data_IF_341949952247
#
_entry.id   IF_341949952247
#
_cell.length_a   1.000
_cell.length_b   1.000
_cell.length_c   1.000
_cell.angle_alpha   90.00
_cell.angle_beta   90.00
_cell.angle_gamma   90.00
#
_symmetry.space_group_name_H-M   'P 1'
#
loop_
_entity.id
_entity.type
_entity.pdbx_description
1 polymer ?
#
# COMPACT_ATOMS: atom_id res chain seq x y z
N UNK A 1 -5.60 -0.47 -11.43
CA UNK A 1 -4.72 -2.13 -10.70
C UNK A 1 -4.58 -2.00 -9.05
N UNK A 2 -4.73 -2.91 -8.61
CA UNK A 2 -5.12 -3.38 -6.93
C UNK A 2 -3.75 -3.97 -6.63
N UNK A 3 -3.27 -3.44 -5.29
CA UNK A 3 -2.20 -3.96 -4.76
C UNK A 3 -2.70 -5.20 -4.14
N UNK A 4 -1.50 -6.44 -4.49
CA UNK A 4 -1.94 -7.76 -4.36
C UNK A 4 -0.45 -8.26 -2.68
N UNK A 5 -0.91 -9.29 -2.01
CA UNK A 5 0.24 -9.58 -0.86
C UNK A 5 1.05 -10.39 -1.27
N UNK A 6 1.59 -10.81 -2.81
CA UNK A 6 2.64 -11.30 -3.03
C UNK A 6 3.54 -10.64 -3.81
N UNK A 7 2.96 -9.09 -3.91
CA UNK A 7 3.40 -7.81 -4.45
C UNK A 7 4.51 -7.35 -3.60
N UNK A 8 5.86 -6.80 -4.07
CA UNK A 8 7.36 -6.35 -2.77
C UNK A 8 6.97 -4.86 -2.61
N UNK A 9 7.07 -4.49 -1.44
CA UNK A 9 6.49 -3.12 -1.37
C UNK A 9 7.36 -2.01 -1.73
N UNK A 10 8.98 -2.52 -2.62
CA UNK A 10 9.71 -1.76 -3.32
C UNK A 10 8.97 -1.55 -4.76
N UNK A 11 8.51 -2.92 -5.59
CA UNK A 11 7.77 -2.52 -6.42
C UNK A 11 6.93 -1.83 -6.62
N UNK A 12 5.77 -2.09 -5.59
CA UNK A 12 4.84 -1.21 -5.09
C UNK A 12 5.01 0.33 -4.85
N UNK A 13 6.00 0.98 -4.42
CA UNK A 13 6.43 2.01 -4.19
C UNK A 13 6.57 2.88 -5.56
N UNK A 14 7.46 2.11 -6.21
CA UNK A 14 8.03 2.40 -7.79
C UNK A 14 7.16 2.67 -8.67
N UNK A 15 5.80 1.49 -8.70
CA UNK A 15 4.53 2.06 -9.57
C UNK A 15 4.12 3.25 -8.92
N UNK A 16 3.26 3.16 -7.24
CA UNK A 16 2.74 3.68 -6.67
C UNK A 16 3.97 4.37 -5.40
N UNK A 17 4.20 5.94 -6.03
CA UNK A 17 5.35 6.28 -4.79
C UNK A 17 4.44 6.74 -3.79
N UNK A 18 3.41 7.47 -3.54
CA UNK A 18 2.27 7.83 -1.97
C UNK A 18 2.19 6.54 -1.30
N UNK A 19 2.20 5.25 -1.81
CA UNK A 19 2.28 4.50 -1.21
C UNK A 19 3.26 4.42 0.40
N UNK A 20 4.50 4.86 -0.22
CA UNK A 20 6.18 5.01 0.86
C UNK A 20 5.72 5.47 1.98
N UNK A 21 4.21 6.86 2.58
CA UNK A 21 3.71 7.01 3.68
C UNK A 21 3.55 5.70 4.59
N UNK A 22 2.79 4.92 3.79
CA UNK A 22 1.62 3.59 4.44
C UNK A 22 3.07 2.60 4.65
N UNK A 23 4.17 2.08 4.10
CA UNK A 23 5.05 1.12 4.77
C UNK A 23 5.50 2.32 5.63
N UNK A 24 6.10 3.50 6.06
CA UNK A 24 6.59 4.07 7.26
C UNK A 24 5.70 3.77 8.43
N UNK A 25 4.46 4.35 7.84
CA UNK A 25 3.56 4.61 9.08
C UNK A 25 3.35 2.71 9.47
N UNK A 26 3.07 1.40 9.20
CA UNK A 26 3.34 0.68 9.24
C UNK A 26 4.84 -0.17 10.36
N UNK A 27 5.67 0.74 10.05
CA UNK A 27 6.82 0.07 10.18
C UNK A 27 7.45 -1.03 9.08
N UNK A 28 7.21 -1.12 8.16
CA UNK A 28 7.56 -1.96 7.02
C UNK A 28 8.23 -1.78 6.59
N UNK A 29 9.35 -2.36 5.92
CA UNK A 29 10.44 -2.36 5.09
C UNK A 29 10.21 -1.94 3.77
N UNK A 30 11.02 -1.01 2.84
CA UNK A 30 10.51 -1.49 1.31
C UNK A 30 11.97 -1.86 1.01
N UNK A 31 11.37 -3.63 0.72
CA UNK A 31 12.50 -4.67 0.84
C UNK A 31 12.11 -5.33 -0.73
N UNK A 32 12.62 -5.67 -1.49
CA UNK A 32 12.61 -6.87 -2.42
C UNK A 32 11.75 -8.09 -1.72
N UNK A 33 10.93 -8.01 -0.70
CA UNK A 33 10.42 -9.43 -0.53
C UNK A 33 8.74 -8.92 -0.46
N UNK A 34 7.96 -9.90 -0.39
CA UNK A 34 6.73 -10.39 -0.57
C UNK A 34 5.96 -9.56 0.49
N UNK A 35 4.92 -8.93 0.92
CA UNK A 35 4.19 -8.72 1.78
C UNK A 35 3.57 -9.36 2.34
N UNK A 36 2.95 -10.60 1.92
CA UNK A 36 2.56 -11.60 3.21
C UNK A 36 4.00 -12.81 3.60
N UNK A 37 5.11 -12.14 3.88
CA UNK A 37 6.64 -12.31 4.82
C UNK A 37 6.94 -11.85 5.13
N UNK A 38 6.30 -10.25 5.21
CA UNK A 38 6.86 -8.85 6.06
C UNK A 38 6.27 -8.77 7.15
N UNK A 39 4.80 -9.02 6.70
CA UNK A 39 3.85 -9.08 7.54
C UNK A 39 2.79 -10.25 8.08
N UNK A 40 2.27 -9.99 9.34
CA UNK A 40 1.44 -10.85 9.91
C UNK A 40 0.06 -11.06 9.02
N UNK A 41 -0.24 -12.42 8.69
CA UNK A 41 -1.97 -12.74 7.91
C UNK A 41 -2.71 -11.79 8.53
N UNK A 42 -2.95 -11.88 9.86
CA UNK A 42 -3.83 -11.01 10.45
C UNK A 42 -3.95 -9.41 10.15
N UNK A 43 -2.91 -8.73 10.20
CA UNK A 43 -2.73 -7.45 9.64
C UNK A 43 -2.24 -6.80 8.39
N UNK A 44 -1.97 -7.53 7.56
CA UNK A 44 -1.86 -7.72 6.10
C UNK A 44 -3.34 -7.48 5.65
N UNK A 45 -4.29 -8.04 5.77
CA UNK A 45 -5.57 -7.20 4.91
C UNK A 45 -5.97 -5.55 5.10
N UNK A 46 -5.51 -4.96 6.86
CA UNK A 46 -5.42 -4.07 6.35
C UNK A 46 -5.03 -3.47 6.43
N UNK A 47 -3.56 -3.34 6.05
CA UNK A 47 -2.55 -2.68 5.13
C UNK A 47 -2.72 -2.81 3.89
N UNK A 48 -3.03 -3.76 3.37
CA UNK A 48 -3.53 -4.03 1.58
C UNK A 48 -4.98 -3.41 1.69
N UNK A 49 -5.88 -3.00 2.34
CA UNK A 49 -6.69 -2.03 2.11
C UNK A 49 -6.40 -0.41 2.22
N UNK A 50 -5.64 -0.44 3.18
CA UNK A 50 -5.03 1.35 3.14
C UNK A 50 -3.80 1.49 1.69
N UNK A 51 -3.29 0.40 1.42
CA UNK A 51 -2.28 0.89 0.64
C UNK A 51 -3.35 1.15 -0.96
N UNK A 52 -4.29 0.26 -1.18
CA UNK A 52 -5.31 0.44 -2.34
C UNK A 52 -6.19 1.63 -2.02
N UNK A 53 -6.54 2.14 -0.67
CA UNK A 53 -6.93 3.23 -0.23
C UNK A 53 -5.98 4.83 -1.15
N UNK A 54 -4.85 4.30 -0.89
CA UNK A 54 -4.27 5.22 -1.47
C UNK A 54 -4.06 5.67 -3.09
N UNK A 55 -3.88 4.75 -3.51
CA UNK A 55 -3.72 4.32 -4.88
C UNK A 55 -4.90 4.96 -5.22
N UNK A 56 -6.41 4.13 -4.81
CA UNK A 56 -7.42 4.41 -5.16
C UNK A 56 -7.89 6.04 -4.92
N UNK A 57 -7.43 6.91 -3.71
CA UNK A 57 -7.36 8.29 -4.13
C UNK A 57 -6.42 8.63 -4.34
N UNK A 58 -5.71 8.25 -5.23
CA UNK A 58 -5.41 9.13 -5.99
C UNK A 58 -5.06 9.68 -7.50
N UNK A 59 -6.51 9.05 -7.14
CA UNK A 59 -7.21 9.00 -9.11
C UNK A 59 -8.56 9.75 -8.90
N UNK A 60 -9.21 10.37 -7.94
CA UNK A 60 -10.19 11.22 -7.07
C UNK A 60 -10.10 11.70 -6.72
N UNK A 61 -9.73 13.34 -6.85
CA UNK A 61 -10.67 14.58 -6.40
C UNK A 61 -11.48 14.40 -5.34
N UNK A 62 -10.95 14.69 -4.05
CA UNK A 62 -11.92 15.66 -3.57
C UNK A 62 -12.82 16.93 -4.36
N UNK A 63 -13.92 16.16 -4.63
CA UNK A 63 -14.74 16.82 -4.87
C UNK A 63 -15.94 17.37 -3.71
N UNK A 64 -15.02 18.89 -3.68
CA UNK A 64 -15.69 19.68 -2.34
C UNK A 64 -17.31 19.90 -2.72
N UNK A 65 -17.91 19.60 -1.70
CA UNK A 65 -19.11 20.31 -1.39
C UNK A 65 -20.55 19.76 -2.36
N UNK A 66 -21.36 19.78 -1.82
CA UNK A 66 -23.04 19.12 -2.16
C UNK A 66 -23.84 19.07 -1.22
#
# INVERSE_FOLDING_TARGET
>A
MVIQSNMTPEAIVQIWGDTADVFIKHNILIVNKPLETLVESDILPAILDELNATVGSSSGTCVEGG
#
